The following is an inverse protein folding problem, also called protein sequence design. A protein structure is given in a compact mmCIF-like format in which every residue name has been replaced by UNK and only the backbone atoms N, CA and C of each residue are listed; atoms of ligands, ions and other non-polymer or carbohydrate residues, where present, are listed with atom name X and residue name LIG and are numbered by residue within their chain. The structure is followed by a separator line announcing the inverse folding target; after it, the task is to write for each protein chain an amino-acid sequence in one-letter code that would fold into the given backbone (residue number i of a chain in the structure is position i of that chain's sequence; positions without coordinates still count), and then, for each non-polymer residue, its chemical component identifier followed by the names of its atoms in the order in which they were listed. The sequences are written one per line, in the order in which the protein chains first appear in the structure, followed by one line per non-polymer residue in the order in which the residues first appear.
data_IF_232917790188
#
_entry.id   IF_232917790188
#
_cell.length_a   1.000
_cell.length_b   1.000
_cell.length_c   1.000
_cell.angle_alpha   90.00
_cell.angle_beta   90.00
_cell.angle_gamma   90.00
#
_symmetry.space_group_name_H-M   'P 1'
#
loop_
_entity.id
_entity.type
_entity.pdbx_description
1 polymer ?
#
# COMPACT_ATOMS: atom_id res chain seq x y z
N UNK A 1 28.26 5.47 -4.94
CA UNK A 1 29.77 6.38 -4.56
C UNK A 1 29.37 6.50 -3.03
N UNK A 2 29.36 6.05 -2.28
CA UNK A 2 29.63 7.14 -0.61
C UNK A 2 30.59 8.38 -0.42
N UNK A 3 29.73 9.14 -0.50
CA UNK A 3 30.77 10.79 -0.10
C UNK A 3 31.71 10.54 1.15
N UNK A 4 32.89 10.55 1.35
CA UNK A 4 33.65 11.13 2.77
C UNK A 4 32.92 12.03 3.43
N UNK A 5 32.87 11.64 4.52
CA UNK A 5 32.36 12.47 5.62
C UNK A 5 32.82 14.37 5.81
N UNK A 6 32.68 15.16 5.29
CA UNK A 6 33.56 16.20 5.26
C UNK A 6 33.89 16.68 6.90
N UNK A 7 34.73 17.16 7.29
CA UNK A 7 35.50 17.71 9.27
C UNK A 7 35.73 19.02 8.76
N UNK A 8 35.43 19.46 10.35
CA UNK A 8 36.02 20.42 10.34
C UNK A 8 37.66 20.44 10.21
N UNK A 9 38.72 21.08 9.83
CA UNK A 9 39.82 21.49 9.58
C UNK A 9 40.19 22.07 10.86
N UNK A 10 39.74 22.96 11.69
CA UNK A 10 39.42 23.24 12.84
C UNK A 10 39.21 22.34 14.15
N UNK A 11 38.28 21.89 14.45
CA UNK A 11 37.92 21.03 15.61
C UNK A 11 37.54 19.90 15.32
N UNK A 12 37.91 19.53 14.34
CA UNK A 12 37.68 17.81 13.42
C UNK A 12 36.44 17.47 13.46
N UNK A 13 35.01 18.28 13.45
CA UNK A 13 33.51 18.10 13.80
C UNK A 13 33.54 17.55 12.68
N UNK A 14 32.27 16.74 12.15
CA UNK A 14 31.41 16.76 11.02
C UNK A 14 30.76 17.76 10.75
N UNK A 15 30.94 18.20 9.12
CA UNK A 15 29.72 19.06 8.96
C UNK A 15 28.89 18.36 8.08
N UNK A 16 27.69 19.41 8.39
CA UNK A 16 26.35 19.01 7.76
C UNK A 16 26.28 19.05 6.17
N UNK A 17 25.57 17.84 5.90
CA UNK A 17 25.67 18.55 4.42
C UNK A 17 24.79 19.46 3.83
N UNK A 18 25.08 20.75 2.66
CA UNK A 18 24.40 21.50 2.62
C UNK A 18 24.69 22.20 1.28
N UNK A 19 23.76 22.97 0.36
CA UNK A 19 24.48 23.37 -1.01
C UNK A 19 25.22 24.71 -0.80
N UNK A 20 25.61 25.36 0.34
CA UNK A 20 25.91 26.77 0.54
C UNK A 20 27.36 26.39 -0.07
N UNK A 21 28.13 27.47 -0.31
CA UNK A 21 29.69 27.29 -1.20
C UNK A 21 30.44 27.12 0.62
N UNK A 22 30.03 27.68 1.41
CA UNK A 22 30.75 27.32 2.88
C UNK A 22 29.81 27.79 3.73
N UNK A 23 30.21 27.25 5.15
CA UNK A 23 29.49 27.30 6.38
C UNK A 23 30.60 27.45 7.35
N UNK A 24 29.74 27.60 8.49
CA UNK A 24 30.37 28.13 9.39
C UNK A 24 30.12 26.98 10.61
N UNK A 25 31.44 26.63 11.05
CA UNK A 25 31.56 25.06 12.03
C UNK A 25 30.59 25.91 13.04
N UNK A 26 29.87 24.92 13.52
CA UNK A 26 28.83 25.40 14.85
C UNK A 26 29.22 25.07 15.97
N UNK A 27 30.46 24.37 16.36
CA UNK A 27 31.43 24.48 17.47
C UNK A 27 32.56 25.59 17.82
N UNK A 28 33.17 25.73 16.61
CA UNK A 28 34.30 26.29 16.45
C UNK A 28 34.32 27.75 15.95
N UNK A 29 33.04 28.27 15.07
CA UNK A 29 32.96 29.13 14.23
C UNK A 29 33.18 29.59 13.02
N UNK A 30 35.24 28.39 12.63
CA UNK A 30 35.50 28.48 11.51
C UNK A 30 34.86 28.26 10.28
N UNK A 31 34.93 29.01 9.23
CA UNK A 31 34.27 29.10 7.67
C UNK A 31 35.01 27.66 7.23
N UNK A 32 34.12 26.63 6.89
CA UNK A 32 34.70 25.57 6.17
C UNK A 32 34.18 25.50 4.73
N UNK A 33 34.54 25.58 3.40
CA UNK A 33 34.72 25.17 2.52
C UNK A 33 34.26 24.18 1.58
N UNK A 34 33.13 24.13 1.17
CA UNK A 34 31.82 22.89 0.74
C UNK A 34 32.44 22.43 -1.03
N UNK A 35 33.36 21.22 -1.08
CA UNK A 35 33.30 20.97 -2.31
C UNK A 35 31.74 20.69 -2.87
N UNK A 36 32.22 20.75 -4.40
CA UNK A 36 31.70 20.85 -5.36
C UNK A 36 30.80 19.77 -5.08
N UNK A 37 30.95 18.49 -4.83
CA UNK A 37 30.57 17.20 -5.04
C UNK A 37 29.29 16.66 -3.84
N UNK A 38 29.93 17.51 -2.65
CA UNK A 38 29.04 17.65 -1.62
C UNK A 38 28.04 18.44 -1.52
N UNK A 39 27.87 19.67 -2.38
CA UNK A 39 26.98 20.61 -2.89
C UNK A 39 25.92 19.70 -4.06
N UNK A 40 26.44 19.18 -4.63
CA UNK A 40 25.76 18.20 -5.54
C UNK A 40 25.17 17.51 -4.92
N UNK A 41 25.38 16.70 -4.04
CA UNK A 41 24.97 16.01 -3.09
C UNK A 41 23.49 16.35 -2.25
N UNK A 42 24.03 17.76 -1.39
CA UNK A 42 22.89 18.61 -0.90
C UNK A 42 21.63 18.88 -1.63
N UNK A 43 22.01 19.57 -2.89
CA UNK A 43 20.67 19.56 -4.14
C UNK A 43 19.95 18.42 -4.13
N UNK A 44 20.98 16.98 -4.24
CA UNK A 44 20.08 15.77 -4.36
C UNK A 44 19.32 15.38 -3.36
N UNK A 45 19.61 15.37 -2.42
CA UNK A 45 19.00 15.58 -1.18
C UNK A 45 17.60 16.30 -1.17
N UNK A 46 18.02 17.25 -1.24
CA UNK A 46 16.83 18.78 -1.28
C UNK A 46 15.99 18.11 -2.39
N UNK A 47 16.50 17.82 -3.17
CA UNK A 47 15.61 17.45 -4.15
C UNK A 47 14.45 16.24 -4.03
N UNK A 48 15.08 15.13 -3.70
CA UNK A 48 14.46 13.96 -2.86
C UNK A 48 13.88 13.93 -1.86
N UNK A 49 13.61 15.13 -0.94
CA UNK A 49 13.28 15.50 0.11
C UNK A 49 11.53 16.57 -0.46
N UNK A 50 11.62 16.87 -1.69
CA UNK A 50 10.83 17.61 -2.38
C UNK A 50 9.42 16.65 -2.83
N UNK A 51 10.13 15.91 -3.86
CA UNK A 51 9.49 14.88 -4.59
C UNK A 51 9.06 14.37 -3.29
N UNK A 52 9.56 13.83 -2.06
CA UNK A 52 8.91 13.01 -1.22
C UNK A 52 7.59 13.72 -0.43
N UNK A 53 7.46 14.63 -0.47
CA UNK A 53 6.52 15.51 -0.01
C UNK A 53 5.54 15.62 -0.84
N UNK A 54 5.44 16.02 -2.00
CA UNK A 54 4.75 15.83 -3.04
C UNK A 54 4.01 14.17 -3.61
N UNK A 55 4.56 13.51 -3.26
CA UNK A 55 4.08 11.68 -2.94
C UNK A 55 3.23 11.92 -1.73
N UNK A 56 3.64 11.77 -0.39
CA UNK A 56 3.66 11.73 0.65
C UNK A 56 1.65 11.56 0.72
N UNK A 57 1.13 12.71 0.45
CA UNK A 57 -0.49 12.80 0.26
C UNK A 57 -0.87 11.65 -0.40
N UNK A 58 -0.50 11.35 -1.78
CA UNK A 58 -0.54 10.16 -2.55
C UNK A 58 -0.63 8.98 -1.40
N UNK A 59 0.75 8.76 -1.25
CA UNK A 59 1.13 7.37 -0.27
C UNK A 59 -0.04 7.59 0.72
N UNK A 60 -0.55 8.20 1.51
CA UNK A 60 -1.66 8.64 2.78
C UNK A 60 -3.01 8.03 2.32
N UNK A 61 -3.39 8.14 0.82
CA UNK A 61 -4.59 8.02 0.51
C UNK A 61 -4.34 6.45 -0.05
N UNK A 62 -3.27 6.08 -0.85
CA UNK A 62 -2.94 4.87 -0.83
C UNK A 62 -2.56 3.56 0.29
N UNK A 63 -2.13 4.19 1.37
CA UNK A 63 -1.89 3.34 2.59
C UNK A 63 -2.93 3.22 3.10
N UNK A 64 -4.15 4.11 3.26
CA UNK A 64 -5.35 3.78 4.08
C UNK A 64 -5.92 2.43 2.67
N UNK A 65 -6.29 1.16 3.81
CA UNK A 65 -6.63 -0.07 3.53
C UNK A 65 -8.54 0.39 2.69
N UNK A 66 -8.73 -0.78 2.39
CA UNK A 66 -10.29 -0.19 2.32
C UNK A 66 -11.11 -0.24 3.07
N UNK A 67 -10.41 -0.06 3.91
CA UNK A 67 -11.34 0.35 5.15
C UNK A 67 -12.30 -0.50 5.75
N UNK A 68 -12.68 0.28 7.66
CA UNK A 68 -14.12 -0.76 7.87
C UNK A 68 -15.04 -0.74 7.05
N UNK A 69 -15.40 0.36 6.53
CA UNK A 69 -16.81 0.53 5.65
C UNK A 69 -16.80 -0.23 4.44
N UNK A 70 -15.78 -0.50 3.81
CA UNK A 70 -16.22 -1.40 2.49
C UNK A 70 -16.08 -2.85 2.70
N UNK A 71 -15.48 -3.08 3.97
CA UNK A 71 -16.01 -4.70 4.23
C UNK A 71 -16.88 -5.31 5.22
N UNK A 72 -17.47 -3.89 5.85
CA UNK A 72 -19.25 -3.76 6.18
C UNK A 72 -20.24 -4.09 5.15
N UNK A 73 -19.99 -2.93 4.04
CA UNK A 73 -20.69 -3.35 2.92
C UNK A 73 -20.76 -4.53 2.39
N UNK A 74 -19.43 -5.64 2.20
CA UNK A 74 -19.17 -6.62 1.53
C UNK A 74 -20.08 -7.57 2.66
N UNK A 75 -20.05 -7.37 4.05
CA UNK A 75 -20.64 -8.35 4.88
C UNK A 75 -22.62 -7.89 4.89
N UNK A 76 -22.44 -6.85 4.65
CA UNK A 76 -24.29 -6.53 4.16
C UNK A 76 -24.49 -7.09 3.30
N UNK A 77 -23.92 -6.91 1.71
CA UNK A 77 -24.43 -7.64 0.79
C UNK A 77 -24.41 -9.21 0.64
N UNK A 78 -23.82 -9.57 1.48
CA UNK A 78 -23.38 -11.21 2.09
C UNK A 78 -24.83 -11.64 2.73
N UNK A 79 -25.11 -10.71 3.66
CA UNK A 79 -25.68 -11.13 4.68
C UNK A 79 -27.21 -11.03 3.77
N UNK A 80 -27.37 -9.77 2.86
CA UNK A 80 -28.77 -9.23 2.94
C UNK A 80 -29.55 -9.66 1.33
N UNK A 81 -28.45 -9.97 0.51
CA UNK A 81 -28.66 -9.51 -1.16
C UNK A 81 -29.63 -11.59 -1.22
N UNK A 82 -29.32 -12.64 -0.18
CA UNK A 82 -29.66 -13.66 -1.04
C UNK A 82 -30.91 -13.90 -0.54
N UNK A 83 -31.63 -13.66 0.71
CA UNK A 83 -32.89 -13.83 1.27
C UNK A 83 -33.42 -12.83 0.50
N UNK A 84 -32.79 -11.63 0.13
CA UNK A 84 -34.22 -10.77 -0.72
C UNK A 84 -34.31 -11.04 -2.19
N UNK A 85 -33.02 -11.71 -3.10
CA UNK A 85 -33.55 -12.39 -4.50
C UNK A 85 -34.31 -13.31 -3.72
N UNK A 86 -33.91 -14.11 -3.38
CA UNK A 86 -34.97 -15.73 -3.35
C UNK A 86 -36.44 -14.95 -2.72
N UNK A 87 -36.69 -13.73 -2.23
CA UNK A 87 -37.79 -13.24 -1.56
C UNK A 87 -38.54 -12.98 -3.01
N UNK A 88 -37.81 -12.01 -3.56
CA UNK A 88 -38.30 -11.32 -5.14
C UNK A 88 -38.61 -12.31 -5.88
N UNK A 89 -38.10 -13.48 -5.80
CA UNK A 89 -38.05 -15.07 -7.15
C UNK A 89 -39.42 -15.28 -6.93
N UNK A 90 -39.66 -16.04 -5.50
CA UNK A 90 -40.80 -16.55 -5.24
C UNK A 90 -41.87 -15.68 -4.87
N UNK A 91 -42.03 -14.53 -4.87
CA UNK A 91 -43.26 -13.17 -5.45
C UNK A 91 -43.48 -13.18 -6.30
N UNK A 92 -42.97 -13.81 -7.52
CA UNK A 92 -43.27 -13.48 -9.03
C UNK A 92 -43.45 -14.86 -9.86
N UNK A 93 -43.24 -15.98 -9.39
CA UNK A 93 -43.31 -16.69 -9.98
C UNK A 93 -44.21 -17.70 -9.88
N UNK A 94 -44.82 -18.35 -10.56
CA UNK A 94 -46.07 -18.95 -10.20
C UNK A 94 -45.58 -20.36 -11.47
N UNK A 95 -45.90 -21.60 -10.81
CA UNK A 95 -45.66 -22.16 -9.67
C UNK A 95 -44.15 -21.76 -8.98
N UNK A 96 -44.03 -21.69 -7.83
CA UNK A 96 -42.96 -21.38 -7.17
C UNK A 96 -41.69 -22.48 -7.42
N UNK A 97 -40.95 -21.82 -7.92
CA UNK A 97 -39.40 -22.64 -7.88
C UNK A 97 -39.28 -23.33 -6.97
N UNK A 98 -38.89 -24.66 -7.11
CA UNK A 98 -38.32 -25.56 -6.05
C UNK A 98 -37.10 -25.39 -5.09
N UNK A 99 -36.86 -26.05 -3.88
CA UNK A 99 -36.24 -25.15 -3.19
C UNK A 99 -34.23 -25.29 -3.76
N UNK A 100 -34.60 -26.46 -4.67
CA UNK A 100 -33.07 -26.63 -5.01
C UNK A 100 -33.06 -25.31 -6.28
N UNK A 101 -33.71 -24.95 -7.32
CA UNK A 101 -33.60 -24.24 -8.09
C UNK A 101 -33.84 -22.74 -7.18
N UNK A 102 -34.46 -22.73 -6.25
CA UNK A 102 -34.03 -21.52 -5.78
C UNK A 102 -32.83 -21.20 -5.14
N UNK A 103 -32.20 -22.21 -4.26
CA UNK A 103 -31.06 -22.26 -3.89
C UNK A 103 -29.75 -22.09 -5.12
N UNK A 104 -29.74 -22.79 -6.20
CA UNK A 104 -28.86 -22.71 -7.66
C UNK A 104 -28.65 -21.60 -8.15
N UNK A 105 -29.88 -20.85 -8.44
CA UNK A 105 -30.12 -19.99 -9.18
C UNK A 105 -30.38 -18.48 -9.00
N UNK A 106 -30.78 -18.67 -7.60
CA UNK A 106 -30.83 -16.92 -7.14
C UNK A 106 -30.17 -16.88 -5.68
N UNK A 107 -29.96 -17.19 -5.12
CA UNK A 107 -29.18 -17.05 -3.76
C UNK A 107 -27.94 -17.58 -3.48
N UNK A 108 -27.56 -18.52 -4.30
CA UNK A 108 -26.04 -18.72 -4.85
C UNK A 108 -25.43 -17.70 -5.61
N UNK A 109 -25.57 -17.46 -6.60
CA UNK A 109 -25.67 -15.93 -7.55
C UNK A 109 -25.32 -14.74 -7.13
N UNK A 110 -26.68 -14.69 -5.94
CA UNK A 110 -26.63 -13.37 -5.02
C UNK A 110 -25.67 -12.89 -3.73
N UNK A 111 -24.69 -14.54 -3.75
CA UNK A 111 -23.72 -14.37 -2.54
C UNK A 111 -22.62 -13.67 -3.55
N UNK A 112 -22.70 -13.80 -4.78
CA UNK A 112 -21.46 -13.22 -5.60
C UNK A 112 -20.69 -12.21 -5.22
N UNK A 113 -21.50 -10.65 -5.61
CA UNK A 113 -21.24 -9.38 -5.20
C UNK A 113 -20.77 -9.22 -3.90
N UNK A 114 -21.43 -9.69 -2.61
CA UNK A 114 -20.90 -9.70 -1.65
C UNK A 114 -19.41 -10.29 -1.21
N UNK A 115 -19.25 -11.47 -1.79
CA UNK A 115 -17.82 -12.60 -2.00
C UNK A 115 -16.68 -11.74 -2.43
N UNK A 116 -17.23 -11.45 -3.85
CA UNK A 116 -15.83 -10.60 -4.86
C UNK A 116 -16.15 -9.79 -3.92
N UNK A 117 -16.77 -8.46 -3.33
CA UNK A 117 -16.19 -7.45 -2.42
C UNK A 117 -15.36 -7.47 -1.74
N UNK A 118 -15.72 -8.48 -0.52
CA UNK A 118 -14.71 -9.22 0.48
C UNK A 118 -13.47 -9.78 0.13
N UNK A 119 -12.95 -10.32 -0.35
CA UNK A 119 -12.39 -11.13 -1.33
C UNK A 119 -11.24 -9.66 -1.91
N UNK A 120 -12.01 -8.52 -2.56
CA UNK A 120 -10.96 -7.41 -3.16
C UNK A 120 -10.59 -6.92 -2.23
N UNK A 121 -11.69 -6.76 -0.68
CA UNK A 121 -10.83 -5.67 0.38
C UNK A 121 -9.99 -6.30 1.26
N UNK A 122 -10.29 -7.38 1.31
CA UNK A 122 -9.04 -8.15 2.12
C UNK A 122 -8.11 -8.36 1.28
N UNK A 123 -7.73 -8.60 -0.10
CA UNK A 123 -6.36 -8.72 -0.82
C UNK A 123 -5.84 -7.14 -0.58
N UNK A 124 -6.61 -6.33 -1.25
CA UNK A 124 -6.11 -4.72 -1.13
C UNK A 124 -5.43 -4.64 0.04
N UNK A 125 -5.90 -4.96 1.21
CA UNK A 125 -5.80 -4.41 2.70
C UNK A 125 -4.36 -5.36 2.82
N UNK A 126 -4.06 -6.76 2.55
CA UNK A 126 -2.93 -7.26 2.63
C UNK A 126 -1.91 -6.72 2.04
N UNK A 127 -1.95 -6.14 0.47
CA UNK A 127 -1.34 -6.17 -0.30
C UNK A 127 -0.40 -4.16 0.27
N UNK A 128 -1.69 -3.70 1.26
CA UNK A 128 -0.85 -2.48 1.39
C UNK A 128 0.10 -2.87 2.57
N UNK A 129 -0.40 -3.84 3.65
CA UNK A 129 0.05 -3.91 4.55
C UNK A 129 1.40 -4.93 4.05
N UNK A 130 1.60 -5.26 3.17
CA UNK A 130 2.99 -5.62 2.55
C UNK A 130 4.13 -4.77 2.64
N UNK A 131 3.55 -3.74 1.63
CA UNK A 131 4.02 -2.58 0.78
C UNK A 131 4.41 -1.73 2.03
N UNK A 132 3.81 -1.73 2.91
CA UNK A 132 4.09 -0.60 4.27
C UNK A 132 5.24 -1.14 4.87
N UNK A 133 4.72 -2.81 5.32
CA UNK A 133 6.03 -3.54 6.22
C UNK A 133 7.71 -3.77 4.97
N UNK A 134 7.85 -3.76 3.85
CA UNK A 134 8.71 -3.65 3.26
C UNK A 134 9.61 -2.29 2.85
N UNK A 135 8.31 -1.05 2.93
CA UNK A 135 9.23 0.43 3.63
C UNK A 135 9.05 0.72 4.78
N UNK A 136 9.37 0.12 5.52
CA UNK A 136 8.94 0.64 7.20
C UNK A 136 10.67 0.28 7.88
N UNK A 137 10.94 1.16 8.47
CA UNK A 137 12.02 1.42 9.64
C UNK A 137 12.08 0.11 10.25
N UNK A 138 13.59 -0.06 10.42
CA UNK A 138 13.35 -1.46 11.43
C UNK A 138 13.65 -0.72 13.11
N UNK A 139 13.31 -1.25 14.10
CA UNK A 139 13.11 -1.13 15.38
C UNK A 139 14.46 -1.56 16.48
N UNK A 140 15.95 -1.07 16.40
CA UNK A 140 16.53 -1.26 17.06
C UNK A 140 16.89 -1.09 17.77
N UNK A 141 17.01 -2.01 19.32
CA UNK A 141 17.34 -1.51 20.65
C UNK A 141 16.51 0.13 21.49
N UNK A 142 15.27 0.09 20.71
CA UNK A 142 14.44 1.21 21.13
C UNK A 142 14.77 2.25 20.36
N UNK A 143 15.58 2.56 19.44
CA UNK A 143 15.61 3.00 18.09
C UNK A 143 15.34 3.12 16.89
N UNK A 144 14.93 4.15 15.94
CA UNK A 144 14.29 3.47 14.52
C UNK A 144 15.77 3.60 13.91
N UNK A 145 15.76 2.47 12.90
CA UNK A 145 16.84 2.17 12.11
C UNK A 145 16.48 2.12 10.65
N UNK A 146 17.64 2.28 9.70
CA UNK A 146 17.61 2.35 8.17
C UNK A 146 17.08 0.89 8.12
N UNK A 147 15.55 0.46 7.05
CA UNK A 147 15.62 -0.57 6.49
C UNK A 147 16.55 -1.40 6.00
N UNK A 148 17.49 -1.05 4.92
CA UNK A 148 18.24 -1.00 4.26
C UNK A 148 19.39 -1.61 5.06
N UNK A 149 20.14 -0.07 5.23
CA UNK A 149 21.62 -0.41 6.10
C UNK A 149 21.78 -0.89 7.44
N UNK A 150 20.20 -0.29 8.36
CA UNK A 150 20.55 -0.23 9.60
C UNK A 150 20.81 0.26 10.41
N UNK A 151 21.63 1.73 9.25
CA UNK A 151 22.12 2.94 10.29
C UNK A 151 20.80 3.60 11.61
N UNK A 152 21.05 4.40 12.16
CA UNK A 152 20.35 5.01 12.94
C UNK A 152 19.70 6.19 12.08
N UNK A 153 17.97 6.31 12.73
CA UNK A 153 17.32 7.52 11.73
C UNK A 153 17.00 8.41 12.74
N UNK A 154 17.16 8.97 12.40
CA UNK A 154 16.66 10.70 13.00
C UNK A 154 15.44 11.48 12.34
N UNK A 155 14.24 11.22 12.39
CA UNK A 155 12.90 11.46 11.94
C UNK A 155 12.72 12.78 12.60
N UNK A 156 11.92 13.49 11.64
CA UNK A 156 11.44 14.91 12.46
C UNK A 156 10.45 14.39 13.12
N UNK A 157 9.57 14.89 14.31
CA UNK A 157 8.10 14.86 14.87
C UNK A 157 7.13 14.75 13.77
N UNK A 158 6.23 13.84 13.95
CA UNK A 158 5.44 13.33 13.09
C UNK A 158 5.16 13.59 11.73
N UNK A 159 6.66 13.04 11.01
CA UNK A 159 7.11 12.54 9.64
C UNK A 159 6.78 11.40 9.82
N UNK A 160 5.93 11.01 8.28
CA UNK A 160 5.69 9.77 7.95
C UNK A 160 6.62 8.75 7.67
N UNK A 161 7.78 9.52 6.36
CA UNK A 161 8.70 9.03 6.55
C UNK A 161 10.25 9.63 6.44
N UNK A 162 10.97 9.48 6.46
CA UNK A 162 12.39 9.62 6.59
C UNK A 162 13.49 8.72 5.78
N UNK A 163 14.42 9.70 4.77
CA UNK A 163 15.66 9.16 4.40
C UNK A 163 16.95 9.00 5.21
N UNK A 164 17.28 7.84 5.14
CA UNK A 164 18.82 7.33 5.69
C UNK A 164 19.31 8.30 4.75
N UNK A 165 20.48 9.23 6.15
CA UNK A 165 21.32 10.24 5.62
C UNK A 165 22.52 9.08 5.06
N UNK A 166 22.82 7.96 5.31
CA UNK A 166 23.72 7.17 4.70
C UNK A 166 23.76 6.46 3.48
N UNK A 167 22.70 5.49 3.54
CA UNK A 167 22.50 4.92 1.85
C UNK A 167 21.06 5.29 1.03
N UNK A 168 20.51 6.77 1.54
CA UNK A 168 19.85 7.34 0.54
C UNK A 168 17.88 6.49 0.77
N UNK A 169 17.77 5.58 1.48
CA UNK A 169 16.74 4.66 1.28
C UNK A 169 15.51 5.13 2.55
N UNK A 170 14.16 5.25 1.57
CA UNK A 170 13.54 5.93 2.17
C UNK A 170 12.66 5.36 3.14
N UNK A 171 12.40 5.56 4.70
CA UNK A 171 11.79 4.23 5.35
C UNK A 171 10.65 5.14 6.03
N UNK A 172 9.65 4.89 6.09
CA UNK A 172 8.16 4.82 6.75
C UNK A 172 8.77 4.62 8.64
N UNK A 173 8.40 5.80 9.38
CA UNK A 173 8.57 6.11 10.62
C UNK A 173 7.89 6.04 11.76
N UNK A 174 6.21 6.27 10.84
CA UNK A 174 4.73 6.19 11.62
C UNK A 174 3.72 4.83 11.01
N UNK A 175 3.28 4.40 11.61
CA UNK A 175 2.31 3.52 11.28
C UNK A 175 2.53 2.01 10.96
N UNK A 176 3.95 1.64 12.26
CA UNK A 176 4.61 0.64 12.00
C UNK A 176 3.79 -1.06 11.94
N UNK A 177 3.85 -1.27 11.11
CA UNK A 177 3.35 -2.74 11.45
C UNK A 177 4.01 -3.33 12.22
N UNK A 178 3.15 -4.91 13.58
CA UNK A 178 3.88 -5.31 14.32
C UNK A 178 5.03 -6.10 13.30
N UNK A 179 6.20 -6.05 13.84
CA UNK A 179 7.40 -6.79 13.74
C UNK A 179 7.19 -8.06 12.78
N UNK A 180 7.25 -8.48 11.61
CA UNK A 180 7.59 -10.14 10.94
C UNK A 180 8.77 -9.83 10.00
N UNK A 181 9.35 -11.14 10.29
CA UNK A 181 10.56 -11.33 9.64
C UNK A 181 10.74 -11.18 8.19
N UNK A 182 10.06 -11.24 7.14
CA UNK A 182 10.32 -11.46 5.55
C UNK A 182 10.42 -10.42 5.21
N UNK A 183 11.73 -9.64 4.17
CA UNK A 183 11.75 -8.32 4.04
C UNK A 183 11.84 -8.80 2.36
N UNK A 184 11.48 -7.97 1.81
CA UNK A 184 11.93 -8.09 0.33
C UNK A 184 12.71 -6.67 -0.24
N UNK A 185 13.99 -6.26 -0.47
CA UNK A 185 14.72 -5.35 -0.60
C UNK A 185 14.40 -4.68 -1.92
N UNK A 186 13.50 -4.87 -2.50
CA UNK A 186 13.38 -4.59 -4.17
C UNK A 186 12.58 -2.85 -4.19
N UNK A 187 12.38 -2.51 -3.10
CA UNK A 187 11.31 -1.05 -2.84
C UNK A 187 12.39 -0.05 -2.70
N UNK A 188 13.33 1.12 -3.29
CA UNK A 188 14.72 2.04 -2.54
C UNK A 188 13.42 3.21 -2.49
N UNK A 189 12.77 3.62 -2.88
CA UNK A 189 11.97 5.00 -2.60
C UNK A 189 10.26 4.74 -2.56
N UNK A 190 9.51 5.97 -1.75
CA UNK A 190 8.36 5.72 -1.45
C UNK A 190 7.70 6.05 -2.50
N UNK A 191 8.21 6.53 -3.62
CA UNK A 191 7.12 7.22 -5.13
C UNK A 191 7.79 5.71 -5.55
N UNK A 192 8.45 4.91 -5.64
CA UNK A 192 8.32 3.47 -6.50
C UNK A 192 7.49 2.47 -5.57
N UNK A 193 7.19 2.61 -4.41
CA UNK A 193 6.51 1.65 -3.44
C UNK A 193 4.84 2.24 -3.32
N UNK A 194 4.86 3.40 -3.88
CA UNK A 194 3.14 4.05 -4.34
C UNK A 194 2.46 3.82 -5.76
N UNK A 195 3.70 3.54 -6.44
CA UNK A 195 3.52 2.81 -7.54
C UNK A 195 3.59 1.83 -7.49
N UNK A 196 3.92 0.85 -7.06
CA UNK A 196 3.72 -0.41 -7.25
C UNK A 196 2.88 -1.18 -6.40
N UNK A 197 2.10 0.09 -5.60
CA UNK A 197 0.50 -0.53 -4.45
C UNK A 197 -0.33 0.15 -5.53
N UNK A 198 -0.59 1.00 -6.53
CA UNK A 198 -1.18 1.41 -7.79
C UNK A 198 -1.62 0.30 -9.20
N UNK A 199 -0.07 -0.32 -8.84
CA UNK A 199 -0.32 -1.23 -10.04
C UNK A 199 -1.05 -2.73 -9.68
N UNK A 200 -0.90 -2.84 -8.39
CA UNK A 200 -1.65 -3.90 -7.95
C UNK A 200 -2.63 -4.08 -7.53
N UNK A 201 -3.07 -2.72 -6.97
CA UNK A 201 -4.49 -2.35 -6.56
C UNK A 201 -5.59 -2.43 -7.96
N UNK A 202 -5.21 -2.12 -9.31
CA UNK A 202 -5.23 -1.82 -10.59
C UNK A 202 -5.43 -3.55 -10.79
N UNK A 203 -4.50 -4.00 -10.88
CA UNK A 203 -4.51 -5.71 -11.44
C UNK A 203 -5.27 -6.25 -10.33
N UNK A 204 -5.61 -6.61 -9.14
CA UNK A 204 -6.47 -6.55 -8.39
C UNK A 204 -7.96 -6.40 -8.56
N UNK A 205 -8.32 -5.22 -8.81
CA UNK A 205 -9.47 -5.13 -9.15
C UNK A 205 -9.91 -6.02 -10.75
N UNK A 206 -8.94 -5.63 -11.37
CA UNK A 206 -9.13 -6.33 -12.55
C UNK A 206 -9.05 -7.96 -12.74
N UNK A 207 -8.46 -8.32 -11.85
CA UNK A 207 -8.62 -9.83 -11.62
C UNK A 207 -9.94 -10.48 -11.23
N UNK A 208 -10.49 -9.48 -9.87
CA UNK A 208 -11.76 -9.92 -9.10
C UNK A 208 -13.01 -9.70 -10.27
N UNK A 209 -12.63 -8.49 -11.18
CA UNK A 209 -14.02 -8.09 -11.69
C UNK A 209 -14.17 -8.79 -13.22
N UNK A 210 -12.76 -9.79 -13.72
CA UNK A 210 -13.10 -10.85 -14.16
C UNK A 210 -13.13 -12.08 -13.95
N UNK A 211 -12.85 -12.41 -12.77
CA UNK A 211 -13.44 -13.52 -12.22
C UNK A 211 -15.18 -13.35 -11.52
N UNK A 212 -15.56 -12.48 -11.55
CA UNK A 212 -17.22 -11.85 -11.17
C UNK A 212 -18.09 -12.20 -12.72
N UNK A 213 -17.16 -11.46 -13.78
CA UNK A 213 -17.26 -11.94 -14.94
C UNK A 213 -18.00 -13.36 -15.31
N UNK A 214 -17.10 -13.95 -15.12
CA UNK A 214 -17.14 -15.68 -15.44
C UNK A 214 -17.79 -15.95 -14.57
N UNK A 215 -17.93 -15.83 -13.31
CA UNK A 215 -19.11 -16.51 -12.10
C UNK A 215 -20.12 -16.10 -12.95
N UNK A 216 -20.65 -15.43 -13.42
CA UNK A 216 -21.73 -14.47 -13.88
C UNK A 216 -22.40 -14.94 -15.07
N UNK A 217 -21.40 -15.53 -15.82
CA UNK A 217 -21.69 -16.13 -17.04
C UNK A 217 -21.54 -17.58 -17.15
N UNK A 218 -21.02 -18.42 -15.90
CA UNK A 218 -21.62 -19.78 -15.91
C UNK A 218 -23.24 -19.73 -15.20
N UNK A 219 -23.43 -18.98 -14.15
CA UNK A 219 -24.70 -18.77 -13.76
C UNK A 219 -25.93 -18.25 -15.20
N UNK A 220 -25.52 -17.66 -16.20
CA UNK A 220 -26.45 -17.64 -17.42
C UNK A 220 -26.70 -18.86 -17.49
N UNK A 221 -24.94 -19.60 -18.34
CA UNK A 221 -24.90 -20.60 -19.04
C UNK A 221 -25.87 -21.83 -18.26
N UNK A 222 -25.37 -21.83 -17.16
CA UNK A 222 -26.00 -23.20 -16.36
C UNK A 222 -28.06 -23.12 -16.28
N UNK A 223 -28.69 -21.78 -16.29
CA UNK A 223 -29.54 -21.17 -16.11
C UNK A 223 -30.22 -21.68 -17.39
N UNK A 224 -29.89 -21.23 -18.55
CA UNK A 224 -29.91 -22.06 -20.35
C UNK A 224 -30.06 -23.22 -19.95
N UNK A 225 -29.24 -23.60 -19.61
CA UNK A 225 -28.93 -25.29 -20.15
C UNK A 225 -30.18 -25.98 -19.60
N UNK A 226 -30.37 -25.77 -18.16
CA UNK A 226 -32.06 -26.04 -17.50
C UNK A 226 -32.79 -25.79 -18.34
N UNK A 227 -33.55 -24.57 -18.51
CA UNK A 227 -34.12 -24.45 -19.43
C UNK A 227 -34.36 -24.77 -20.65
N UNK A 228 -33.02 -25.52 -21.13
CA UNK A 228 -33.53 -26.20 -22.52
C UNK A 228 -33.90 -28.04 -22.44
N UNK A 229 -33.37 -28.07 -21.06
CA UNK A 229 -33.68 -29.11 -20.70
C UNK A 229 -34.84 -29.72 -20.32
N UNK A 230 -35.57 -28.98 -19.76
CA UNK A 230 -36.92 -28.98 -19.69
C UNK A 230 -38.18 -28.41 -20.43
N UNK A 231 -37.51 -28.19 -21.73
CA UNK A 231 -38.57 -27.47 -22.64
C UNK A 231 -38.77 -28.73 -23.92
N UNK A 232 -38.26 -30.16 -23.82
CA UNK A 232 -38.66 -31.00 -24.47
C UNK A 232 -39.44 -31.97 -23.51
#
# INVERSE_FOLDING_TARGET
MSLATLHCEGCGAAAPLVAAAAIDCHHCGRSIAVPAAWRAAAEGHAAAARVRREVEPRWQQLAVGVGAPALAVAKALLLVLPPLATWLVQSRMVPPPTPVENFGYVAFPALLPGALLWLWATTVDAAVLRVRRDVSAREAAGALACRSCGAPLAPEPDALATTCLYCGTDSLVRDLPASTRVRDHAVRTLAEAADVLRRRRLNLGLGVALLGLGAAAMVVAAALALSLAFAG
#
